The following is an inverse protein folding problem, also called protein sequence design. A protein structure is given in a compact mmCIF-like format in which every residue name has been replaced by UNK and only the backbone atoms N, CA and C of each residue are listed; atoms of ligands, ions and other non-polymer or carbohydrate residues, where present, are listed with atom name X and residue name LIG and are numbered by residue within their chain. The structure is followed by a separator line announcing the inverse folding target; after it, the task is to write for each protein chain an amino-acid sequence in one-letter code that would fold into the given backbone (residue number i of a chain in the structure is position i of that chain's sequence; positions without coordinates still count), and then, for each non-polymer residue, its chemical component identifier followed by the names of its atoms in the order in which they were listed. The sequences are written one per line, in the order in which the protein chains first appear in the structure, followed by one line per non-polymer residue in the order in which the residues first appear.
data_IF_367823121192
#
_entry.id   IF_367823121192
#
_cell.length_a   1.000
_cell.length_b   1.000
_cell.length_c   1.000
_cell.angle_alpha   90.00
_cell.angle_beta   90.00
_cell.angle_gamma   90.00
#
_symmetry.space_group_name_H-M   'P 1'
#
loop_
_entity.id
_entity.type
_entity.pdbx_description
1 polymer ?
#
# COMPACT_ATOMS: atom_id res chain seq x y z
N UNK A 1 3.47 13.43 -15.13
CA UNK A 1 3.35 13.16 -16.72
C UNK A 1 2.69 12.34 -17.15
N UNK A 2 2.55 10.87 -16.21
CA UNK A 2 1.57 9.98 -16.45
C UNK A 2 0.20 10.14 -15.92
N UNK A 3 0.06 10.88 -15.17
CA UNK A 3 -1.06 10.97 -14.49
C UNK A 3 -2.27 11.83 -15.32
N UNK A 4 -1.68 12.57 -16.53
CA UNK A 4 -2.20 13.46 -17.17
C UNK A 4 -3.00 12.92 -18.28
N UNK A 5 -2.71 11.63 -19.08
CA UNK A 5 -3.09 10.72 -19.79
C UNK A 5 -4.32 9.38 -18.71
N UNK A 6 -3.79 9.67 -17.77
CA UNK A 6 -5.02 7.84 -17.16
C UNK A 6 -5.78 8.22 -16.77
N UNK A 7 -5.95 9.95 -15.44
CA UNK A 7 -6.97 10.33 -14.78
C UNK A 7 -7.72 11.23 -15.43
N UNK A 8 -7.44 11.89 -16.55
CA UNK A 8 -8.41 12.41 -17.63
C UNK A 8 -9.51 11.43 -17.62
N UNK A 9 -9.49 10.54 -17.62
CA UNK A 9 -10.84 9.49 -18.25
C UNK A 9 -11.78 9.23 -17.41
N UNK A 10 -11.73 9.44 -16.28
CA UNK A 10 -12.61 9.00 -15.24
C UNK A 10 -13.95 10.28 -15.68
N UNK A 11 -14.86 9.72 -16.10
CA UNK A 11 -16.57 10.78 -16.45
C UNK A 11 -16.98 10.07 -14.98
N UNK A 12 -16.84 11.38 -13.71
CA UNK A 12 -17.34 11.58 -12.48
C UNK A 12 -18.98 11.32 -12.88
N UNK A 13 -19.38 10.94 -12.21
CA UNK A 13 -20.40 11.09 -11.56
C UNK A 13 -21.09 11.59 -10.60
N UNK A 14 -20.01 11.89 -10.15
CA UNK A 14 -19.57 12.81 -8.86
C UNK A 14 -18.47 13.97 -8.85
N UNK A 15 -18.12 15.18 -8.66
CA UNK A 15 -16.89 15.92 -8.95
C UNK A 15 -15.78 16.11 -7.72
N UNK A 16 -15.98 15.20 -6.91
CA UNK A 16 -14.62 14.83 -5.79
C UNK A 16 -13.44 14.98 -6.53
N UNK A 17 -12.79 15.93 -6.20
CA UNK A 17 -11.16 15.97 -6.55
C UNK A 17 -10.22 15.02 -6.60
N UNK A 18 -9.35 14.30 -7.83
CA UNK A 18 -8.57 13.31 -7.83
C UNK A 18 -7.21 13.78 -6.85
N UNK A 19 -6.92 13.30 -5.98
CA UNK A 19 -5.87 13.53 -4.49
C UNK A 19 -4.50 12.78 -5.10
N UNK A 20 -3.58 13.39 -5.68
CA UNK A 20 -2.00 12.64 -5.54
C UNK A 20 -1.77 12.66 -4.11
N UNK A 21 -1.48 11.17 -4.39
CA UNK A 21 -0.66 10.74 -3.04
C UNK A 21 0.64 10.81 -3.12
N UNK A 22 1.02 11.07 -4.29
CA UNK A 22 3.25 11.34 -4.26
C UNK A 22 3.13 11.26 -5.80
N UNK A 23 4.31 12.02 -6.27
CA UNK A 23 4.25 11.96 -7.73
C UNK A 23 6.00 10.41 -8.04
N UNK A 24 6.77 10.23 -6.74
CA UNK A 24 7.36 9.57 -6.68
C UNK A 24 7.25 8.39 -5.94
N UNK A 25 6.29 7.32 -6.06
CA UNK A 25 6.59 6.24 -5.30
C UNK A 25 6.50 5.01 -5.83
N UNK A 26 7.78 4.40 -5.09
CA UNK A 26 8.39 3.65 -5.62
C UNK A 26 8.04 1.98 -5.52
N UNK A 27 7.38 1.01 -5.63
CA UNK A 27 6.62 -0.18 -5.00
C UNK A 27 6.96 -1.11 -5.51
N UNK A 28 8.24 -2.18 -4.68
CA UNK A 28 9.16 -3.11 -4.48
C UNK A 28 10.13 -2.76 -6.35
N UNK A 29 10.69 -1.64 -6.43
CA UNK A 29 11.58 -1.02 -7.70
C UNK A 29 10.53 -0.64 -8.63
N UNK A 30 9.58 -0.63 -8.68
CA UNK A 30 8.71 -0.44 -9.75
C UNK A 30 7.98 1.18 -9.51
N UNK A 31 8.71 2.54 -9.88
CA UNK A 31 8.41 3.68 -10.43
C UNK A 31 6.80 3.49 -10.53
N UNK A 32 5.94 4.14 -9.46
CA UNK A 32 4.77 4.81 -9.85
C UNK A 32 3.73 5.73 -9.12
N UNK A 33 2.82 6.35 -9.85
CA UNK A 33 2.12 7.36 -9.49
C UNK A 33 0.84 6.66 -8.66
N UNK A 34 0.75 7.37 -7.53
CA UNK A 34 -0.45 6.64 -6.86
C UNK A 34 -1.46 8.06 -6.58
N UNK A 35 -3.13 8.11 -6.97
CA UNK A 35 -3.69 8.56 -6.73
C UNK A 35 -5.00 8.08 -6.18
N UNK A 36 -6.02 8.53 -5.56
CA UNK A 36 -7.12 8.55 -4.89
C UNK A 36 -8.50 9.46 -5.30
N UNK A 37 -9.47 8.84 -5.29
CA UNK A 37 -10.66 9.85 -5.46
C UNK A 37 -12.11 9.10 -4.26
N UNK A 38 -13.23 9.60 -4.15
CA UNK A 38 -13.99 9.17 -3.88
C UNK A 38 -15.28 9.27 -4.47
N UNK A 39 -16.07 8.49 -4.75
CA UNK A 39 -17.60 8.21 -5.53
C UNK A 39 -18.22 7.22 -4.89
N UNK A 40 -20.00 7.98 -4.67
CA UNK A 40 -21.13 7.25 -4.69
C UNK A 40 -21.65 5.90 -5.59
N UNK A 41 -20.57 5.31 -6.16
CA UNK A 41 -20.37 4.41 -7.34
C UNK A 41 -19.95 2.79 -6.10
N UNK A 42 -20.34 1.71 -6.39
CA UNK A 42 -20.19 0.64 -5.98
C UNK A 42 -19.47 -0.14 -6.57
N UNK A 43 -18.50 -0.77 -6.09
CA UNK A 43 -16.90 -1.35 -6.12
C UNK A 43 -17.73 -2.23 -7.64
N UNK A 44 -18.54 -2.87 -8.16
CA UNK A 44 -18.87 -3.38 -9.40
C UNK A 44 -18.88 -2.21 -10.37
N UNK A 45 -19.91 -1.32 -10.11
CA UNK A 45 -19.81 0.08 -11.06
C UNK A 45 -18.41 0.55 -11.85
N UNK A 46 -17.60 0.98 -10.52
CA UNK A 46 -16.73 1.45 -10.76
C UNK A 46 -15.85 0.38 -11.33
N UNK A 47 -15.62 -0.88 -11.37
CA UNK A 47 -14.90 -2.08 -12.01
C UNK A 47 -15.27 -2.25 -13.70
N UNK A 48 -16.65 -1.90 -14.00
CA UNK A 48 -17.14 -2.34 -15.17
C UNK A 48 -16.78 -1.01 -15.70
N UNK A 49 -16.91 0.21 -15.42
CA UNK A 49 -16.31 1.05 -16.01
C UNK A 49 -15.21 1.71 -16.51
N UNK A 50 -14.13 1.17 -15.35
CA UNK A 50 -12.78 0.73 -15.84
C UNK A 50 -13.12 -0.57 -17.09
N UNK A 51 -13.11 -1.22 -16.68
CA UNK A 51 -13.31 -2.48 -17.83
C UNK A 51 -13.79 -2.26 -18.95
N UNK A 52 -14.90 -1.26 -19.07
CA UNK A 52 -15.30 -0.89 -20.66
C UNK A 52 -14.04 0.39 -21.16
N UNK A 53 -13.65 1.18 -19.92
CA UNK A 53 -12.49 2.04 -20.64
C UNK A 53 -11.10 1.72 -21.14
N UNK A 54 -10.56 0.37 -20.56
CA UNK A 54 -9.02 -0.66 -21.01
C UNK A 54 -10.02 -1.05 -22.37
N UNK A 55 -11.32 -1.61 -22.37
CA UNK A 55 -11.74 -2.16 -23.32
C UNK A 55 -11.31 -1.33 -25.06
N UNK A 56 -12.23 -0.33 -24.70
CA UNK A 56 -12.21 0.52 -25.56
C UNK A 56 -10.83 1.35 -25.87
N UNK A 57 -9.87 1.62 -25.09
CA UNK A 57 -8.68 2.14 -25.57
C UNK A 57 -7.81 0.35 -26.38
N UNK A 58 -8.34 -0.53 -26.37
CA UNK A 58 -7.46 -1.76 -26.94
C UNK A 58 -6.56 -2.08 -25.71
N UNK A 59 -6.28 -1.69 -24.26
CA UNK A 59 -5.54 -2.25 -22.74
C UNK A 59 -5.90 -3.59 -22.53
N UNK A 60 -4.78 -4.55 -23.03
CA UNK A 60 -5.18 -5.87 -22.07
C UNK A 60 -5.47 -6.12 -20.41
N UNK A 61 -6.46 -6.26 -19.94
CA UNK A 61 -6.93 -6.06 -18.90
C UNK A 61 -7.21 -7.66 -18.31
N UNK A 62 -6.97 -7.64 -17.19
CA UNK A 62 -7.25 -8.95 -16.05
C UNK A 62 -7.97 -8.43 -14.59
N UNK A 63 -9.69 -8.53 -14.24
CA UNK A 63 -9.49 -8.80 -13.00
C UNK A 63 -8.60 -9.42 -12.06
N UNK A 64 -8.02 -8.81 -11.00
CA UNK A 64 -7.20 -8.86 -10.08
C UNK A 64 -8.31 -10.10 -8.75
N UNK A 65 -8.46 -11.41 -9.71
CA UNK A 65 -9.07 -12.78 -8.45
C UNK A 65 -8.46 -13.41 -8.07
N UNK A 66 -8.59 -12.93 -6.92
CA UNK A 66 -8.72 -14.29 -5.71
C UNK A 66 -6.91 -14.89 -5.39
N UNK A 67 -6.17 -14.51 -6.18
CA UNK A 67 -5.05 -14.98 -6.11
C UNK A 67 -3.80 -13.83 -5.66
N UNK A 68 -4.32 -12.85 -5.48
CA UNK A 68 -3.21 -11.34 -5.40
C UNK A 68 -4.25 -11.65 -3.10
N UNK A 69 -2.95 -12.50 -2.11
CA UNK A 69 -3.48 -12.35 -0.76
C UNK A 69 -2.95 -11.37 -0.26
N UNK A 70 -2.45 -10.02 -1.29
CA UNK A 70 -1.87 -9.27 -0.48
C UNK A 70 -3.19 -7.71 -0.79
N UNK A 71 -4.14 -8.39 -1.51
CA UNK A 71 -4.58 -6.89 -1.34
C UNK A 71 -6.28 -7.72 -1.56
N UNK A 72 -6.96 -7.82 -0.19
CA UNK A 72 -8.16 -8.20 -0.23
C UNK A 72 -9.32 -7.15 -0.80
N UNK A 73 -9.34 -6.40 -1.35
CA UNK A 73 -10.42 -5.53 -2.18
C UNK A 73 -10.66 -5.68 -3.79
N UNK A 74 -11.67 -5.61 -4.03
CA UNK A 74 -12.16 -5.43 -5.35
C UNK A 74 -10.91 -4.62 -6.18
N UNK A 75 -10.02 -5.59 -7.08
CA UNK A 75 -9.00 -4.61 -8.02
C UNK A 75 -9.34 -5.11 -9.55
N UNK A 76 -9.21 -4.01 -10.52
CA UNK A 76 -8.42 -4.52 -11.86
C UNK A 76 -7.11 -4.01 -12.45
N UNK A 77 -6.53 -4.60 -12.99
CA UNK A 77 -5.25 -3.83 -13.65
C UNK A 77 -5.09 -4.62 -14.86
N UNK A 78 -4.75 -3.21 -15.64
CA UNK A 78 -4.84 -3.15 -17.25
C UNK A 78 -3.10 -2.69 -17.64
N UNK A 79 -2.81 -3.35 -18.97
CA UNK A 79 -1.38 -2.90 -19.51
C UNK A 79 -1.58 -2.42 -20.65
N UNK A 80 -1.43 -1.02 -20.85
CA UNK A 80 -0.84 -0.12 -22.13
C UNK A 80 0.22 -0.96 -22.73
N UNK A 81 0.55 -1.80 -23.69
CA UNK A 81 1.84 -2.47 -25.00
C UNK A 81 1.71 -1.37 -25.18
N UNK A 82 1.81 -0.33 -25.83
CA UNK A 82 2.27 1.20 -26.60
C UNK A 82 2.90 1.81 -25.77
N UNK A 83 2.37 2.20 -24.86
CA UNK A 83 2.74 3.30 -24.27
C UNK A 83 3.83 2.53 -22.85
N UNK A 84 3.63 1.10 -22.78
CA UNK A 84 4.40 0.28 -21.69
C UNK A 84 3.91 0.84 -20.22
N UNK A 85 3.00 1.12 -19.87
CA UNK A 85 2.24 1.24 -18.43
C UNK A 85 1.21 0.06 -18.02
N UNK A 86 1.14 0.13 -16.95
CA UNK A 86 0.16 -0.76 -15.92
C UNK A 86 -0.46 -0.10 -15.06
N UNK A 87 -1.86 0.21 -15.76
CA UNK A 87 -2.91 1.02 -14.37
C UNK A 87 -3.77 -0.19 -13.94
N UNK A 88 -3.24 -0.13 -12.21
CA UNK A 88 -4.25 -0.58 -11.36
C UNK A 88 -5.27 0.44 -10.38
N UNK A 89 -6.56 -0.65 -10.70
CA UNK A 89 -7.71 0.01 -10.24
C UNK A 89 -7.83 -0.63 -8.92
N UNK A 90 -7.97 -0.06 -7.98
CA UNK A 90 -8.31 -0.84 -6.39
C UNK A 90 -9.94 -0.01 -5.99
N UNK A 91 -10.80 -0.64 -5.46
CA UNK A 91 -12.14 -0.04 -4.58
C UNK A 91 -12.13 -0.32 -2.89
N UNK A 92 -12.32 0.31 -2.39
CA UNK A 92 -12.35 0.31 -0.75
C UNK A 92 -13.95 0.44 -0.94
N UNK A 93 -14.67 -0.34 -0.56
CA UNK A 93 -16.21 0.06 0.19
C UNK A 93 -16.27 0.66 1.40
N UNK A 94 -16.90 1.77 1.51
CA UNK A 94 -16.87 2.29 3.29
C UNK A 94 -18.43 2.43 3.42
N UNK A 95 -19.21 1.09 3.73
CA UNK A 95 -20.70 1.03 3.22
C UNK A 95 -21.24 1.61 4.22
N UNK A 96 -20.89 1.78 5.37
CA UNK A 96 -21.25 2.70 6.49
C UNK A 96 -21.51 4.10 6.54
N UNK A 97 -20.91 4.67 5.22
CA UNK A 97 -20.90 6.23 4.54
C UNK A 97 -21.51 6.31 3.21
N UNK A 98 -21.51 5.15 3.12
CA UNK A 98 -22.46 5.13 1.55
C UNK A 98 -21.66 5.81 0.51
N UNK A 99 -20.57 5.40 0.36
CA UNK A 99 -19.06 6.24 -0.71
C UNK A 99 -18.08 4.82 -0.71
N UNK A 100 -16.98 4.99 -2.24
CA UNK A 100 -16.17 4.27 -1.94
C UNK A 100 -14.61 4.84 -2.02
N UNK A 101 -13.86 4.20 -1.95
CA UNK A 101 -12.66 5.25 -2.08
C UNK A 101 -12.15 3.96 -3.39
N UNK A 102 -11.82 4.92 -4.52
CA UNK A 102 -10.68 4.31 -6.00
C UNK A 102 -9.45 5.04 -5.56
N UNK A 103 -8.71 4.18 -5.17
CA UNK A 103 -7.22 4.03 -5.38
C UNK A 103 -6.75 3.77 -7.07
N UNK A 104 -5.96 4.75 -7.77
CA UNK A 104 -5.36 4.43 -8.68
C UNK A 104 -4.12 4.40 -8.53
N UNK A 105 -3.00 3.58 -9.47
CA UNK A 105 -2.07 3.43 -9.30
C UNK A 105 -1.29 3.11 -10.95
N UNK A 106 -0.38 3.95 -11.49
CA UNK A 106 0.24 3.82 -12.53
C UNK A 106 1.87 3.70 -12.77
N UNK A 107 1.96 2.48 -12.93
CA UNK A 107 3.23 1.94 -13.10
C UNK A 107 4.07 2.14 -14.39
N UNK A 108 5.27 2.81 -14.32
CA UNK A 108 6.30 2.82 -15.70
C UNK A 108 6.57 1.12 -15.71
N UNK A 109 6.26 0.28 -17.13
CA UNK A 109 6.57 -1.32 -17.00
C UNK A 109 8.22 -0.76 -17.98
N UNK A 110 8.43 0.04 -18.50
CA UNK A 110 9.93 0.25 -19.48
C UNK A 110 11.28 -0.55 -17.95
N UNK A 111 12.07 -1.08 -18.41
CA UNK A 111 12.92 -2.12 -17.99
C UNK A 111 13.63 -1.06 -17.11
N UNK A 112 14.21 -0.09 -17.66
CA UNK A 112 15.31 1.23 -17.16
C UNK A 112 14.68 2.05 -15.66
N UNK A 113 13.08 1.68 -16.00
CA UNK A 113 12.37 2.15 -15.03
C UNK A 113 12.43 1.54 -13.80
N UNK A 114 12.69 0.17 -13.86
CA UNK A 114 12.86 -1.20 -13.08
C UNK A 114 13.86 -0.58 -12.55
N UNK A 115 13.62 -0.86 -10.72
CA UNK A 115 15.05 -0.80 -9.61
C UNK A 115 15.42 -2.40 -9.24
N UNK A 116 16.34 -2.42 -8.96
CA UNK A 116 16.10 -4.26 -7.62
C UNK A 116 15.12 -3.53 -6.78
N UNK A 117 14.49 -4.80 -6.23
CA UNK A 117 13.05 -5.22 -5.38
C UNK A 117 14.02 -4.17 -4.38
N UNK A 118 13.00 -3.44 -4.23
CA UNK A 118 13.51 -2.58 -2.68
C UNK A 118 14.16 -3.36 -1.21
N UNK A 119 14.78 -3.34 -0.54
CA UNK A 119 15.30 -3.63 0.56
C UNK A 119 14.45 -3.13 1.32
N UNK A 120 13.97 -4.01 2.15
CA UNK A 120 12.65 -3.28 3.52
C UNK A 120 13.58 -2.83 4.77
N UNK A 121 15.17 -2.09 4.16
CA UNK A 121 15.90 -1.72 5.68
C UNK A 121 16.14 -2.45 6.14
N UNK A 122 16.02 -2.67 7.20
CA UNK A 122 16.68 -3.16 8.52
C UNK A 122 15.54 -3.34 9.27
N UNK A 123 14.10 -3.76 8.90
CA UNK A 123 13.09 -4.27 9.26
C UNK A 123 12.89 -5.64 9.18
N UNK A 124 13.02 -6.28 10.52
CA UNK A 124 13.35 -8.01 10.22
C UNK A 124 11.69 -8.12 9.08
N UNK A 125 11.75 -9.36 8.46
CA UNK A 125 10.87 -9.85 8.04
C UNK A 125 10.48 -10.88 8.62
N UNK A 126 9.09 -11.58 8.73
CA UNK A 126 8.66 -12.90 9.36
C UNK A 126 8.72 -13.69 8.58
N UNK A 127 9.27 -14.75 8.69
CA UNK A 127 9.57 -15.86 8.37
C UNK A 127 8.76 -16.69 7.16
N UNK A 128 8.88 -16.82 6.07
CA UNK A 128 7.95 -17.29 5.19
C UNK A 128 7.04 -16.29 4.69
N UNK A 129 7.13 -15.04 4.74
CA UNK A 129 6.21 -13.72 4.55
C UNK A 129 6.69 -13.32 2.98
N UNK A 130 6.17 -12.46 1.89
CA UNK A 130 6.08 -11.48 1.42
C UNK A 130 5.78 -10.38 1.28
N UNK A 131 6.84 -9.24 1.70
CA UNK A 131 6.69 -7.72 2.04
C UNK A 131 6.74 -7.49 0.79
N UNK A 132 5.08 -6.50 0.61
CA UNK A 132 5.44 -4.95 -0.33
C UNK A 132 5.94 -3.72 0.28
N UNK A 133 7.12 -3.49 -0.20
CA UNK A 133 7.79 -2.38 -0.11
C UNK A 133 7.09 -0.88 -0.70
N UNK A 134 6.84 0.10 -0.06
CA UNK A 134 6.27 0.98 -1.02
C UNK A 134 7.32 2.50 -0.40
N UNK A 135 8.34 3.14 -1.05
CA UNK A 135 8.96 4.13 -1.22
C UNK A 135 8.69 5.24 -1.59
N UNK A 136 8.27 6.19 -0.49
CA UNK A 136 7.82 7.70 -1.03
C UNK A 136 8.76 8.74 -1.11
N UNK A 137 8.37 9.69 -1.88
CA UNK A 137 9.44 10.89 -1.45
C UNK A 137 8.23 11.99 -1.30
N UNK A 138 8.49 13.21 -0.13
CA UNK A 138 8.00 14.12 -0.74
C UNK A 138 8.87 15.28 -0.87
N UNK A 139 8.34 16.66 -1.12
CA UNK A 139 8.83 17.74 -1.53
C UNK A 139 9.54 18.50 -0.50
N UNK A 140 10.01 17.91 0.44
CA UNK A 140 10.36 18.39 1.81
C UNK A 140 12.29 17.65 1.35
N UNK A 141 11.82 16.43 0.67
CA UNK A 141 12.83 15.53 0.41
C UNK A 141 12.76 14.34 1.91
N UNK A 142 12.06 14.53 2.62
CA UNK A 142 11.86 13.69 3.52
C UNK A 142 11.21 11.96 2.51
N UNK A 143 11.87 10.99 2.91
CA UNK A 143 12.30 9.31 2.64
C UNK A 143 10.99 8.94 4.03
N UNK A 144 9.91 7.87 2.79
CA UNK A 144 9.58 7.26 4.00
C UNK A 144 9.36 5.82 3.47
N UNK A 145 9.66 4.96 3.60
CA UNK A 145 9.91 3.16 3.57
C UNK A 145 8.42 2.87 4.72
N UNK A 146 7.27 2.25 3.34
CA UNK A 146 6.15 1.46 4.36
C UNK A 146 6.47 0.47 3.68
N UNK A 147 6.28 -0.36 4.59
CA UNK A 147 6.32 -2.13 4.65
C UNK A 147 4.87 -2.79 4.84
N UNK A 148 4.39 -3.59 4.30
CA UNK A 148 3.37 -4.38 4.61
C UNK A 148 3.25 -5.99 3.91
N UNK A 149 2.68 -6.44 4.56
CA UNK A 149 2.59 -7.90 4.70
C UNK A 149 1.79 -8.71 5.53
N UNK A 150 1.15 -9.78 5.34
CA UNK A 150 0.23 -10.55 6.30
C UNK A 150 1.29 -11.95 7.01
N UNK A 151 1.03 -11.68 7.96
CA UNK A 151 1.70 -13.10 8.84
C UNK A 151 0.65 -14.00 8.84
N UNK A 152 0.99 -15.36 9.07
CA UNK A 152 -0.60 -16.72 9.29
C UNK A 152 -0.13 -17.14 10.78
N UNK A 153 0.00 -16.09 11.70
CA UNK A 153 0.24 -16.16 13.03
C UNK A 153 -0.48 -15.13 14.41
N UNK A 154 -0.74 -15.99 15.09
CA UNK A 154 -1.17 -14.66 15.94
C UNK A 154 -0.83 -13.44 16.12
N UNK A 155 -1.62 -12.78 17.07
CA UNK A 155 -1.28 -11.20 17.07
C UNK A 155 0.06 -11.12 18.30
N UNK A 156 0.13 -12.06 19.71
CA UNK A 156 1.18 -11.84 20.11
C UNK A 156 2.27 -12.60 19.53
N UNK A 157 1.96 -13.56 18.80
CA UNK A 157 3.52 -14.46 18.54
C UNK A 157 4.09 -13.16 17.51
N UNK A 158 3.42 -12.71 16.73
CA UNK A 158 4.02 -11.80 15.59
C UNK A 158 4.70 -10.13 16.63
N UNK A 159 4.05 -9.94 17.61
CA UNK A 159 4.41 -8.70 18.30
C UNK A 159 5.89 -9.03 19.33
N UNK A 160 5.89 -10.02 19.38
CA UNK A 160 6.89 -10.89 20.22
C UNK A 160 7.88 -10.69 19.90
N UNK A 161 7.82 -11.54 18.12
CA UNK A 161 8.77 -11.58 16.73
C UNK A 161 9.60 -10.46 16.66
N UNK A 162 8.55 -9.40 16.49
CA UNK A 162 8.81 -7.83 16.36
C UNK A 162 10.15 -7.05 18.18
N UNK A 163 9.16 -7.54 18.94
CA UNK A 163 10.16 -6.55 19.97
C UNK A 163 11.39 -7.14 20.44
N UNK A 164 11.67 -8.68 20.06
CA UNK A 164 12.70 -9.49 20.19
C UNK A 164 14.29 -9.19 19.12
N UNK A 165 13.44 -9.14 17.54
CA UNK A 165 14.04 -8.93 16.52
C UNK A 165 14.84 -7.44 16.78
N UNK A 166 13.82 -6.32 16.64
CA UNK A 166 14.44 -5.13 16.95
C UNK A 166 15.21 -4.51 18.17
N UNK A 167 15.28 -5.31 19.45
CA UNK A 167 15.93 -5.23 20.02
C UNK A 167 17.22 -5.50 20.11
N UNK A 168 17.34 -6.74 19.53
CA UNK A 168 18.55 -7.11 19.17
C UNK A 168 19.40 -6.92 17.66
N UNK A 169 18.86 -5.37 16.88
CA UNK A 169 19.02 -4.94 15.84
C UNK A 169 19.67 -3.48 17.00
N UNK A 170 19.36 -3.29 18.52
CA UNK A 170 19.69 -2.06 18.77
C UNK A 170 18.77 -0.97 18.96
N UNK A 171 17.67 -1.37 18.42
CA UNK A 171 15.88 -0.60 18.44
C UNK A 171 15.71 -0.96 20.37
N UNK A 172 15.32 0.13 20.55
CA UNK A 172 14.42 0.45 21.99
C UNK A 172 12.87 0.60 21.70
N UNK A 173 11.90 -0.38 22.23
CA UNK A 173 10.60 -0.01 21.76
C UNK A 173 10.28 1.29 22.93
N UNK A 174 9.64 2.29 22.34
CA UNK A 174 9.24 3.45 23.22
C UNK A 174 7.70 3.03 23.68
N UNK A 175 6.77 3.71 24.58
CA UNK A 175 6.23 3.58 25.78
C UNK A 175 5.20 2.00 25.33
N UNK A 176 5.33 1.34 25.63
CA UNK A 176 4.22 -0.01 25.30
C UNK A 176 2.85 0.26 25.32
N UNK A 177 2.25 0.20 24.06
CA UNK A 177 0.86 0.31 23.65
C UNK A 177 0.15 -0.62 24.02
N UNK A 178 -0.38 -0.70 24.41
CA UNK A 178 -1.66 -2.37 24.80
C UNK A 178 -2.20 -2.85 24.06
N UNK A 179 -3.17 -3.79 23.17
CA UNK A 179 -3.56 -4.19 22.26
C UNK A 179 -4.98 -3.56 22.65
N UNK A 180 -5.77 -3.06 21.40
CA UNK A 180 -7.35 -3.22 21.48
C UNK A 180 -7.94 -3.91 20.53
N UNK A 181 -8.93 -4.48 21.56
CA UNK A 181 -9.67 -5.59 21.46
C UNK A 181 -11.16 -4.58 20.56
N UNK A 182 -11.70 -5.04 18.86
CA UNK A 182 -12.38 -4.50 18.69
C UNK A 182 -13.97 -5.35 19.29
N UNK A 183 -15.14 -5.06 18.85
CA UNK A 183 -16.42 -5.54 19.13
C UNK A 183 -16.51 -7.13 18.01
N UNK A 184 -15.66 -7.27 17.43
CA UNK A 184 -15.78 -8.41 16.13
C UNK A 184 -14.55 -9.81 16.54
N UNK A 185 -13.48 -9.33 17.64
CA UNK A 185 -12.58 -10.29 17.83
C UNK A 185 -11.47 -9.37 17.55
N UNK A 186 -11.11 -8.47 16.86
CA UNK A 186 -10.19 -8.12 16.04
C UNK A 186 -9.25 -7.61 16.80
N UNK A 187 -8.12 -7.04 16.82
CA UNK A 187 -6.93 -6.76 17.38
C UNK A 187 -6.06 -5.72 17.03
N UNK A 188 -5.86 -4.76 17.46
CA UNK A 188 -5.14 -3.46 16.88
C UNK A 188 -4.04 -3.35 17.95
N UNK A 189 -2.78 -3.45 17.33
CA UNK A 189 -1.69 -2.42 18.17
C UNK A 189 -0.86 -1.66 17.55
N UNK A 190 -0.18 -0.83 17.94
CA UNK A 190 1.23 -0.39 17.35
C UNK A 190 2.51 -0.41 18.23
N UNK A 191 3.03 -0.31 18.11
CA UNK A 191 4.53 -1.05 18.39
C UNK A 191 5.62 0.61 17.44
N UNK A 192 6.21 0.95 18.65
CA UNK A 192 7.15 1.85 18.05
C UNK A 192 8.67 1.81 18.70
N UNK A 193 9.34 1.67 17.60
CA UNK A 193 11.02 1.80 17.93
C UNK A 193 12.04 2.32 17.82
N UNK A 194 12.67 3.06 18.22
CA UNK A 194 13.76 3.88 18.12
C UNK A 194 15.25 3.52 18.38
N UNK A 195 15.99 3.94 17.33
CA UNK A 195 17.90 3.79 17.98
C UNK A 195 18.25 5.33 17.22
N UNK A 196 20.09 5.14 17.14
CA UNK A 196 20.67 6.15 16.84
C UNK A 196 20.34 5.93 14.54
N UNK A 197 20.10 5.14 14.44
CA UNK A 197 20.06 4.58 12.96
C UNK A 197 18.29 5.05 12.32
N UNK A 198 17.55 5.60 13.09
CA UNK A 198 16.01 5.81 12.90
C UNK A 198 15.23 5.26 13.76
N UNK A 199 13.70 5.34 13.47
CA UNK A 199 12.28 5.30 13.77
C UNK A 199 11.31 4.52 13.28
N UNK A 200 11.12 3.19 13.71
CA UNK A 200 9.88 2.59 13.09
C UNK A 200 8.75 2.35 13.97
N UNK A 201 7.43 2.54 13.14
CA UNK A 201 6.36 2.64 13.64
C UNK A 201 5.91 1.28 12.61
N UNK A 202 4.97 0.32 13.61
CA UNK A 202 4.69 -0.76 13.08
C UNK A 202 3.39 -0.66 13.84
N UNK A 203 2.05 -0.53 13.09
CA UNK A 203 0.56 -1.30 13.04
C UNK A 203 0.47 -2.71 12.56
N UNK A 204 -0.03 -3.33 14.09
CA UNK A 204 -0.21 -5.02 14.12
C UNK A 204 -1.91 -4.85 13.98
N UNK A 205 -2.21 -5.49 12.91
CA UNK A 205 -3.76 -5.75 12.84
C UNK A 205 -4.21 -7.14 12.72
N UNK A 206 -4.80 -8.29 13.75
CA UNK A 206 -4.94 -9.43 13.61
C UNK A 206 -6.44 -9.39 13.65
N UNK A 207 -7.32 -11.06 12.81
CA UNK A 207 -8.38 -11.15 12.67
C UNK A 207 -7.97 -12.94 12.01
N UNK A 208 -8.74 -13.40 12.33
CA UNK A 208 -9.33 -14.87 12.01
C UNK A 208 -7.75 -15.57 12.10
N UNK A 209 -6.85 -15.37 13.20
CA UNK A 209 -5.63 -15.87 13.42
C UNK A 209 -4.61 -15.56 12.58
N UNK A 210 -4.40 -14.36 11.71
CA UNK A 210 -4.17 -14.08 10.68
C UNK A 210 -3.52 -12.39 11.36
N UNK A 211 -2.13 -11.97 11.19
CA UNK A 211 -1.68 -10.18 11.57
C UNK A 211 -1.20 -9.86 10.37
N UNK A 212 -1.97 -8.35 10.08
CA UNK A 212 -1.23 -7.74 9.39
C UNK A 212 -0.59 -7.20 9.62
N UNK A 213 0.43 -6.89 9.21
CA UNK A 213 1.93 -5.92 9.51
C UNK A 213 1.87 -4.97 8.44
N UNK A 214 1.99 -3.29 9.18
CA UNK A 214 2.07 -2.39 8.18
C UNK A 214 3.32 -1.63 9.29
N UNK A 215 4.19 -1.62 8.61
CA UNK A 215 5.74 -0.92 9.13
C UNK A 215 6.34 0.62 8.82
N UNK A 216 6.83 1.49 9.11
CA UNK A 216 6.86 2.67 8.50
C UNK A 216 8.26 3.35 9.33
N UNK A 217 9.12 3.22 8.57
CA UNK A 217 10.35 3.90 8.58
C UNK A 217 10.31 5.52 8.03
N UNK A 218 10.51 6.23 9.34
CA UNK A 218 10.28 8.52 8.75
C UNK A 218 11.90 8.07 9.37
N UNK A 219 12.59 7.89 8.27
CA UNK A 219 14.03 8.90 8.39
C UNK A 219 14.40 10.25 7.83
N UNK A 220 14.47 10.87 9.15
CA UNK A 220 14.86 12.74 8.58
C UNK A 220 16.42 12.74 7.96
N UNK A 221 16.24 12.94 6.81
CA UNK A 221 17.53 13.47 6.76
C UNK A 221 18.19 14.63 7.07
N UNK A 222 18.82 14.61 8.44
CA UNK A 222 19.55 15.58 8.83
C UNK A 222 20.69 16.40 8.07
N UNK A 223 19.99 17.41 7.47
CA UNK A 223 20.90 18.62 6.14
C UNK A 223 22.03 18.94 7.52
N UNK A 224 22.79 18.02 7.19
CA UNK A 224 24.35 18.80 7.15
C UNK A 224 25.20 19.78 6.41
#
# INVERSE_FOLDING_TARGET
RIFKAGAMAVKRADPTPIVSMGEQVVANGVPMDLAFFETRADAPQVLEYYTQHFGSRGWSWSGLKENYQVIPHPAISAIDLEERVQMTVMVLENRDEGYSTVFLGLADMLPEAQRPLEDVGDLPVFPGTAPLALRSFDAEASTSLTVTFTVPEAHETVASFYRERMRELGYSEDEPTPAVTDEAGGRLQTLRFASAHGRWTLALASYDGETGVTAVNSSQEVQQ
#
